data_IF_777341985084
#
_entry.id   IF_777341985084
#
_cell.length_a   1.000
_cell.length_b   1.000
_cell.length_c   1.000
_cell.angle_alpha   90.00
_cell.angle_beta   90.00
_cell.angle_gamma   90.00
#
_symmetry.space_group_name_H-M   'P 1'
#
loop_
_entity.id
_entity.type
_entity.pdbx_description
1 polymer ?
#
# COMPACT_ATOMS: atom_id res chain seq x y z
N UNK A 1 3.13 5.70 16.41
CA UNK A 1 2.97 5.72 14.79
C UNK A 1 4.15 4.63 14.30
N UNK A 2 4.12 3.77 13.24
CA UNK A 2 4.84 3.06 12.27
C UNK A 2 4.82 3.43 10.93
N UNK A 3 5.96 3.39 10.17
CA UNK A 3 6.07 3.26 8.94
C UNK A 3 5.67 2.01 8.53
N UNK A 4 4.40 2.10 6.73
CA UNK A 4 4.64 0.95 6.51
C UNK A 4 5.18 0.64 4.93
N UNK A 5 5.77 -0.04 4.92
CA UNK A 5 6.20 -0.36 3.07
C UNK A 5 4.92 -1.23 2.83
N UNK A 6 4.22 -1.04 1.45
CA UNK A 6 2.79 -1.83 1.66
C UNK A 6 2.83 -1.92 0.16
N UNK A 7 2.90 -3.51 -0.44
CA UNK A 7 2.51 -3.69 -2.14
C UNK A 7 0.75 -4.02 -2.37
N UNK A 8 0.66 -3.09 -2.67
CA UNK A 8 -0.61 -3.17 -3.44
C UNK A 8 -1.09 -3.73 -4.40
N UNK A 9 -2.14 -4.18 -5.04
CA UNK A 9 -2.35 -4.59 -6.43
C UNK A 9 -3.80 -4.40 -6.56
N UNK A 10 -4.43 -4.72 -7.99
CA UNK A 10 -5.68 -3.71 -8.26
C UNK A 10 -5.48 -3.80 -9.97
N UNK A 11 -6.72 -3.55 -10.15
CA UNK A 11 -7.08 -3.28 -11.99
C UNK A 11 -7.02 -1.82 -12.33
N UNK A 12 -6.29 -1.77 -13.34
CA UNK A 12 -6.80 -0.55 -14.22
C UNK A 12 -7.24 -0.22 -15.26
N UNK A 13 -8.53 0.47 -15.99
CA UNK A 13 -8.90 0.12 -17.03
C UNK A 13 -8.41 0.34 -18.59
N UNK A 14 -7.31 0.64 -18.48
CA UNK A 14 -6.01 0.25 -19.80
C UNK A 14 -5.46 -0.70 -19.72
N UNK A 15 -5.46 -1.37 -18.70
CA UNK A 15 -4.34 -2.85 -18.56
C UNK A 15 -5.20 -4.08 -18.76
N UNK A 16 -4.36 -4.85 -19.15
CA UNK A 16 -4.80 -6.41 -19.84
C UNK A 16 -4.54 -7.11 -18.22
N UNK A 17 -3.28 -6.63 -17.50
CA UNK A 17 -3.25 -7.08 -16.24
C UNK A 17 -3.28 -6.69 -15.05
N UNK A 18 -3.43 -7.52 -14.09
CA UNK A 18 -3.56 -6.67 -12.63
C UNK A 18 -1.96 -5.62 -12.29
N UNK A 19 -2.27 -4.92 -11.66
CA UNK A 19 -1.42 -3.71 -11.58
C UNK A 19 -0.68 -3.25 -10.04
N UNK A 20 0.36 -3.09 -9.86
CA UNK A 20 0.76 -3.26 -8.82
C UNK A 20 1.73 -1.74 -8.72
N UNK A 21 1.80 -1.30 -7.44
CA UNK A 21 2.46 -0.72 -6.68
C UNK A 21 2.97 -0.37 -5.07
N UNK A 22 4.00 0.47 -4.89
CA UNK A 22 4.51 0.52 -3.45
C UNK A 22 3.75 1.85 -2.42
N UNK A 23 3.07 1.40 -1.56
CA UNK A 23 2.70 2.83 -0.98
C UNK A 23 3.43 2.57 0.72
N UNK A 24 4.03 3.74 1.09
CA UNK A 24 4.78 4.02 2.46
C UNK A 24 3.95 4.98 3.21
N UNK A 25 3.11 4.41 4.13
CA UNK A 25 1.80 4.94 5.15
C UNK A 25 2.72 4.97 6.49
N UNK A 26 2.31 5.62 6.86
CA UNK A 26 2.73 6.03 9.02
C UNK A 26 1.59 6.00 9.33
N UNK A 27 1.14 5.48 10.17
CA UNK A 27 -0.16 4.79 11.13
C UNK A 27 0.33 4.30 12.47
N UNK A 28 -0.69 4.13 13.12
CA UNK A 28 -0.74 3.39 14.66
C UNK A 28 -0.65 1.48 14.32
N UNK A 29 -1.42 1.11 12.99
CA UNK A 29 -1.34 0.24 12.63
C UNK A 29 -1.53 -0.40 11.65
N UNK A 30 -1.25 -1.61 10.89
CA UNK A 30 -1.66 -1.70 9.43
C UNK A 30 -2.92 -1.55 8.55
N UNK A 31 -3.85 -2.16 9.60
CA UNK A 31 -5.38 -1.83 9.52
C UNK A 31 -5.94 -0.47 9.22
N UNK A 32 -5.24 0.89 10.05
CA UNK A 32 -5.71 2.01 10.13
C UNK A 32 -4.53 2.91 8.83
N UNK A 33 -3.75 2.38 7.98
CA UNK A 33 -3.90 2.49 6.89
C UNK A 33 -4.92 2.25 5.22
N UNK A 34 -6.00 1.76 6.02
CA UNK A 34 -7.05 1.51 4.99
C UNK A 34 -7.68 2.71 4.10
N UNK A 35 -8.17 3.78 4.36
CA UNK A 35 -8.54 4.62 4.27
C UNK A 35 -7.83 5.46 3.68
N UNK A 36 -5.86 5.58 3.72
CA UNK A 36 -4.93 6.22 2.99
C UNK A 36 -5.24 5.46 2.15
N UNK A 37 -5.17 3.88 1.46
CA UNK A 37 -4.71 3.23 0.70
C UNK A 37 -5.53 3.63 -0.26
N UNK A 38 -7.00 3.68 -0.05
CA UNK A 38 -8.12 3.63 -0.61
C UNK A 38 -7.99 4.85 -0.97
N UNK A 39 -7.62 5.95 -0.93
CA UNK A 39 -7.58 7.33 -1.23
C UNK A 39 -6.51 7.89 -2.28
N UNK A 40 -5.18 6.69 -2.34
CA UNK A 40 -4.19 7.01 -3.09
C UNK A 40 -4.36 6.13 -4.61
N UNK A 41 -5.47 5.26 -4.16
CA UNK A 41 -5.54 4.06 -5.69
C UNK A 41 -5.80 4.21 -6.71
N UNK A 42 -5.04 4.91 -7.86
CA UNK A 42 -5.46 5.26 -9.26
C UNK A 42 -5.86 4.41 -9.85
N UNK A 43 -6.06 3.14 -9.61
CA UNK A 43 -6.66 2.04 -10.46
C UNK A 43 -8.19 2.41 -10.51
N UNK A 44 -8.95 1.29 -10.55
CA UNK A 44 -10.64 0.99 -10.77
C UNK A 44 -11.16 0.76 -9.31
N UNK A 45 -11.73 1.16 -8.70
CA UNK A 45 -12.53 1.53 -7.47
C UNK A 45 -13.01 -0.09 -7.26
N UNK A 46 -12.82 -0.48 -5.74
CA UNK A 46 -12.94 -1.88 -5.47
C UNK A 46 -12.52 -2.91 -5.77
N UNK A 47 -11.31 -2.23 -6.02
CA UNK A 47 -10.57 -3.84 -6.84
C UNK A 47 -8.90 -3.62 -5.64
N UNK A 48 -8.89 -3.20 -5.27
CA UNK A 48 -7.83 -2.48 -4.05
C UNK A 48 -7.70 -3.83 -3.40
N UNK A 49 -6.47 -4.37 -3.58
CA UNK A 49 -6.29 -5.38 -1.92
C UNK A 49 -4.73 -5.23 -1.93
N UNK A 50 -4.06 -5.83 -0.36
CA UNK A 50 -2.99 -5.80 -0.39
C UNK A 50 -2.32 -7.24 -0.33
N UNK A 51 -1.09 -7.44 -1.17
CA UNK A 51 -1.32 -8.73 -1.08
C UNK A 51 0.35 -8.87 0.23
N UNK A 52 1.27 -7.75 -0.04
CA UNK A 52 1.61 -8.17 1.52
C UNK A 52 2.26 -6.21 1.91
N UNK A 53 3.10 -7.07 3.37
CA UNK A 53 3.53 -5.50 4.35
C UNK A 53 4.59 -5.58 4.82
N UNK A 54 5.19 -4.84 5.32
CA UNK A 54 6.31 -4.77 6.23
C UNK A 54 5.86 -3.11 7.21
N UNK A 55 6.36 -3.41 8.31
CA UNK A 55 6.63 -2.44 9.37
C UNK A 55 8.26 -2.14 8.90
N UNK A 56 8.45 -0.90 8.62
CA UNK A 56 9.61 -0.77 8.58
C UNK A 56 10.03 0.39 9.95
N UNK A 57 11.09 -0.04 10.72
CA UNK A 57 11.37 0.02 11.81
C UNK A 57 13.41 0.52 11.87
N UNK A 58 13.36 0.76 10.97
CA UNK A 58 15.20 0.86 10.72
C UNK A 58 15.33 0.78 9.22
N UNK A 59 16.28 1.23 8.45
CA UNK A 59 17.16 1.39 7.55
C UNK A 59 18.90 1.80 7.68
N UNK A 60 19.41 0.54 6.99
CA UNK A 60 20.97 0.74 6.53
C UNK A 60 21.17 1.00 8.04
N UNK A 61 20.99 0.34 9.53
CA UNK A 61 21.54 0.83 10.51
C UNK A 61 20.77 1.84 11.50
N UNK A 62 20.18 2.60 10.53
CA UNK A 62 19.51 3.64 11.04
C UNK A 62 17.77 3.10 11.60
N UNK A 63 17.49 3.66 12.67
CA UNK A 63 16.78 3.86 13.40
C UNK A 63 15.34 5.29 12.80
#
# INVERSE_FOLDING_TARGET
MRLFAIYIGGEHPAANIEVHDMRFVAAPSIEATHETLLAQWWGREGTLHIDCWSEISQADGYE
#
